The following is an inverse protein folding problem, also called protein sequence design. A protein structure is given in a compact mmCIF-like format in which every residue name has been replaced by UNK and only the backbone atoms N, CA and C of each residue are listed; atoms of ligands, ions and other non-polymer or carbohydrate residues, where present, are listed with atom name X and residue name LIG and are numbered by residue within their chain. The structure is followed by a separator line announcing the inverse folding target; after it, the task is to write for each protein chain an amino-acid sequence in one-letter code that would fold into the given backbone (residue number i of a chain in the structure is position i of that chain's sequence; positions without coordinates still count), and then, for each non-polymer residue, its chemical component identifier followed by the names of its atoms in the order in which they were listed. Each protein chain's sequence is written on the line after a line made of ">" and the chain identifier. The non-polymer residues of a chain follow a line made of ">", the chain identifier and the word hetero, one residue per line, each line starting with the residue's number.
data_IF_660318134849
#
_entry.id   IF_660318134849
#
_cell.length_a   1.000
_cell.length_b   1.000
_cell.length_c   1.000
_cell.angle_alpha   90.00
_cell.angle_beta   90.00
_cell.angle_gamma   90.00
#
_symmetry.space_group_name_H-M   'P 1'
#
loop_
_entity.id
_entity.type
_entity.pdbx_description
1 polymer ?
#
# COMPACT_ATOMS: atom_id res chain seq x y z
N UNK A 1 27.44 -20.88 0.91
CA UNK A 1 26.46 -21.72 1.85
C UNK A 1 25.74 -21.49 2.01
N UNK A 2 24.79 -22.00 2.32
CA UNK A 2 23.18 -21.96 2.24
C UNK A 2 22.84 -20.85 2.99
N UNK A 3 21.57 -20.01 2.78
CA UNK A 3 20.88 -18.96 2.75
C UNK A 3 19.78 -19.63 3.75
N UNK A 4 19.64 -19.56 5.27
CA UNK A 4 18.89 -19.88 6.15
C UNK A 4 17.77 -19.32 5.51
N UNK A 5 17.23 -20.47 4.76
CA UNK A 5 15.75 -20.78 4.28
C UNK A 5 14.70 -20.50 5.59
N UNK A 6 14.37 -19.14 5.27
CA UNK A 6 12.76 -19.33 6.47
C UNK A 6 12.13 -20.46 6.77
N UNK A 7 12.00 -21.31 7.14
CA UNK A 7 10.66 -22.19 7.42
C UNK A 7 9.56 -21.91 7.32
N UNK A 8 8.81 -22.17 7.02
CA UNK A 8 6.97 -21.11 7.01
C UNK A 8 7.08 -21.69 8.68
N UNK A 9 6.60 -20.60 9.55
CA UNK A 9 5.93 -20.43 10.96
C UNK A 9 5.18 -21.25 11.00
N UNK A 10 5.25 -22.58 11.96
CA UNK A 10 4.29 -23.79 12.33
C UNK A 10 2.73 -22.92 12.46
N UNK A 11 2.04 -23.07 12.39
CA UNK A 11 0.79 -22.06 12.70
C UNK A 11 -0.21 -21.68 11.97
N UNK A 12 0.52 -21.30 10.68
CA UNK A 12 -0.20 -20.53 9.65
C UNK A 12 -1.67 -21.40 9.38
N UNK A 13 -2.88 -20.25 9.13
CA UNK A 13 -3.53 -20.81 8.40
C UNK A 13 -3.35 -21.18 6.88
N UNK A 14 -4.16 -22.66 6.59
CA UNK A 14 -3.68 -22.74 5.44
C UNK A 14 -4.61 -22.37 4.18
N UNK A 15 -4.21 -21.89 2.95
CA UNK A 15 -5.61 -21.20 2.14
C UNK A 15 -6.08 -22.03 1.48
N UNK A 16 -7.04 -22.26 1.18
CA UNK A 16 -7.99 -23.06 0.07
C UNK A 16 -7.23 -23.53 -1.17
N UNK A 17 -7.19 -24.54 -1.64
CA UNK A 17 -6.85 -25.53 -2.60
C UNK A 17 -6.36 -24.57 -3.97
N UNK A 18 -6.97 -24.23 -4.38
CA UNK A 18 -6.58 -23.51 -6.17
C UNK A 18 -6.06 -22.34 -6.21
N UNK A 19 -6.12 -21.30 -5.00
CA UNK A 19 -5.48 -20.08 -5.08
C UNK A 19 -4.43 -20.50 -4.51
N UNK A 20 -4.01 -22.00 -4.22
CA UNK A 20 -2.31 -21.57 -3.57
C UNK A 20 -1.36 -21.89 -4.45
N UNK A 21 -1.64 -22.51 -5.51
CA UNK A 21 -0.60 -22.29 -6.78
C UNK A 21 -0.96 -20.86 -7.65
N UNK A 22 -1.67 -20.43 -7.56
CA UNK A 22 -1.49 -19.00 -7.93
C UNK A 22 -0.75 -17.84 -7.21
N UNK A 23 -1.13 -18.19 -5.60
CA UNK A 23 -0.45 -17.57 -5.07
C UNK A 23 0.96 -18.23 -5.04
N UNK A 24 1.53 -18.69 -4.46
CA UNK A 24 2.73 -19.25 -5.00
C UNK A 24 3.49 -19.21 -6.36
N UNK A 25 3.16 -18.65 -7.70
CA UNK A 25 3.68 -18.33 -8.49
C UNK A 25 4.02 -16.93 -8.79
N UNK A 26 2.44 -16.04 -8.18
CA UNK A 26 2.92 -14.82 -8.24
C UNK A 26 3.80 -14.38 -6.73
N UNK A 27 4.01 -14.57 -5.96
CA UNK A 27 5.08 -14.26 -4.82
C UNK A 27 6.57 -15.01 -5.65
N UNK A 28 6.99 -16.12 -6.12
CA UNK A 28 7.93 -16.33 -6.70
C UNK A 28 8.54 -15.61 -7.63
N UNK A 29 7.44 -15.38 -8.52
CA UNK A 29 7.44 -14.22 -9.68
C UNK A 29 7.78 -12.34 -9.05
N UNK A 30 7.58 -12.27 -7.79
CA UNK A 30 7.87 -11.33 -7.12
C UNK A 30 9.21 -10.74 -6.89
N UNK A 31 9.27 -12.57 -6.42
CA UNK A 31 10.42 -12.33 -5.61
C UNK A 31 12.08 -12.64 -6.71
N UNK A 32 12.03 -13.21 -7.75
CA UNK A 32 12.32 -12.52 -8.73
C UNK A 32 13.17 -11.64 -9.36
N UNK A 33 12.50 -10.61 -8.93
CA UNK A 33 12.86 -9.15 -9.65
C UNK A 33 13.54 -8.26 -8.33
N UNK A 34 13.85 -8.70 -7.08
CA UNK A 34 14.15 -8.18 -6.44
C UNK A 34 16.38 -7.91 -6.42
N UNK A 35 16.66 -8.55 -7.19
CA UNK A 35 18.10 -8.35 -7.81
C UNK A 35 17.98 -7.42 -8.92
N UNK A 36 16.77 -7.24 -9.55
CA UNK A 36 16.90 -6.45 -10.92
C UNK A 36 16.50 -4.91 -10.31
N UNK A 37 15.67 -4.65 -8.86
CA UNK A 37 15.13 -3.73 -8.25
C UNK A 37 16.09 -3.51 -7.43
N UNK A 38 16.93 -3.87 -7.03
CA UNK A 38 18.23 -3.18 -6.13
C UNK A 38 19.09 -2.71 -7.39
N UNK A 39 19.57 -3.19 -7.93
CA UNK A 39 20.20 -2.80 -9.12
C UNK A 39 19.43 -1.01 -9.49
N UNK A 40 18.56 -1.26 -9.96
CA UNK A 40 17.93 0.21 -10.51
C UNK A 40 17.83 1.01 -9.27
N UNK A 41 17.66 0.51 -8.23
CA UNK A 41 17.09 1.44 -6.77
C UNK A 41 17.81 3.00 -6.85
N UNK A 42 19.24 3.13 -7.52
CA UNK A 42 19.08 4.32 -7.35
C UNK A 42 18.78 5.29 -9.05
N UNK A 43 18.80 4.37 -9.67
CA UNK A 43 17.78 5.52 -11.09
C UNK A 43 16.28 5.42 -10.63
N UNK A 44 15.87 4.61 -9.87
CA UNK A 44 14.15 5.07 -9.50
C UNK A 44 14.29 6.48 -8.75
N UNK A 45 15.21 6.36 -7.81
CA UNK A 45 15.20 7.85 -7.24
C UNK A 45 15.64 8.81 -8.15
N UNK A 46 16.82 9.04 -8.82
CA UNK A 46 17.04 9.64 -9.84
C UNK A 46 15.82 10.47 -10.62
N UNK A 47 15.12 9.40 -11.30
CA UNK A 47 14.12 9.62 -12.04
C UNK A 47 12.73 9.95 -11.53
N UNK A 48 12.73 10.35 -10.14
CA UNK A 48 11.26 10.43 -9.33
C UNK A 48 10.40 9.75 -9.65
N UNK A 49 10.25 8.08 -10.22
CA UNK A 49 9.65 7.63 -11.12
C UNK A 49 9.49 6.00 -11.38
N UNK A 50 8.88 5.13 -11.63
CA UNK A 50 9.49 4.28 -12.72
C UNK A 50 10.11 3.90 -13.59
N UNK A 51 11.85 3.26 -13.20
CA UNK A 51 11.82 3.14 -14.67
C UNK A 51 11.25 2.19 -15.82
N UNK A 52 11.24 2.46 -17.09
CA UNK A 52 10.15 1.80 -17.87
C UNK A 52 9.82 0.56 -18.02
N UNK A 53 11.81 0.09 -17.59
CA UNK A 53 12.23 -1.08 -17.45
C UNK A 53 11.42 -2.13 -16.11
N UNK A 54 11.27 -1.63 -15.17
CA UNK A 54 10.38 -1.71 -14.09
C UNK A 54 9.00 -1.90 -14.27
N UNK A 55 8.76 -1.05 -14.93
CA UNK A 55 6.98 -0.97 -15.31
C UNK A 55 6.83 -2.36 -15.85
N UNK A 56 7.67 -2.30 -17.12
CA UNK A 56 7.35 -3.64 -18.05
C UNK A 56 7.48 -4.96 -17.24
N UNK A 57 8.72 -5.18 -16.44
CA UNK A 57 8.89 -6.37 -15.39
C UNK A 57 7.41 -6.58 -14.30
N UNK A 58 7.32 -5.43 -13.68
CA UNK A 58 5.79 -5.35 -13.28
C UNK A 58 4.60 -6.67 -13.33
N UNK A 59 4.34 -5.77 -15.30
CA UNK A 59 3.31 -6.09 -15.69
C UNK A 59 3.41 -7.44 -15.90
N UNK A 60 4.98 -7.72 -16.98
CA UNK A 60 5.14 -8.99 -17.75
C UNK A 60 4.98 -10.24 -16.35
N UNK A 61 5.47 -9.75 -14.55
CA UNK A 61 5.25 -10.69 -14.22
C UNK A 61 3.55 -10.99 -13.55
N UNK A 62 2.68 -10.27 -14.47
CA UNK A 62 1.46 -10.17 -13.69
C UNK A 62 1.33 -9.47 -12.31
N UNK A 63 1.28 -8.66 -12.12
CA UNK A 63 1.70 -8.07 -10.22
C UNK A 63 1.11 -7.26 -10.37
N UNK A 64 0.40 -6.04 -10.91
CA UNK A 64 -0.83 -5.14 -10.99
C UNK A 64 -2.05 -6.27 -10.75
N UNK A 65 -1.89 -6.82 -11.82
CA UNK A 65 -3.37 -7.60 -11.44
C UNK A 65 -3.93 -9.06 -10.88
N UNK A 66 -2.84 -8.94 -10.20
CA UNK A 66 -3.21 -9.85 -8.73
C UNK A 66 -4.29 -9.94 -8.00
N UNK A 67 -5.10 -9.02 -7.53
CA UNK A 67 -6.33 -8.93 -6.65
C UNK A 67 -7.66 -8.29 -8.36
N UNK A 68 -7.43 -7.93 -9.46
CA UNK A 68 -8.16 -7.73 -10.64
C UNK A 68 -9.49 -9.26 -10.54
N UNK A 69 -10.55 -8.64 -11.34
CA UNK A 69 -11.33 -9.14 -11.29
C UNK A 69 -11.15 -10.89 -12.40
N UNK A 70 -11.59 -12.20 -12.01
CA UNK A 70 -11.21 -13.07 -13.06
C UNK A 70 -11.92 -13.29 -14.87
N UNK A 71 -13.15 -12.47 -14.47
CA UNK A 71 -13.74 -12.40 -15.53
C UNK A 71 -13.43 -11.20 -16.64
N UNK A 72 -12.26 -10.63 -15.79
CA UNK A 72 -11.70 -9.23 -16.68
C UNK A 72 -10.01 -10.08 -17.33
N UNK A 73 -10.24 -11.40 -16.84
CA UNK A 73 -8.36 -11.96 -17.10
C UNK A 73 -7.26 -11.78 -15.94
N UNK A 74 -8.35 -10.97 -14.44
CA UNK A 74 -7.41 -10.72 -13.40
C UNK A 74 -6.94 -12.35 -12.41
N UNK A 75 -6.21 -12.21 -11.58
CA UNK A 75 -5.75 -13.09 -10.33
C UNK A 75 -7.10 -13.58 -9.33
N UNK A 76 -7.58 -12.32 -9.04
CA UNK A 76 -8.49 -12.59 -7.80
C UNK A 76 -7.95 -13.17 -7.01
N UNK A 77 -6.88 -13.12 -6.57
CA UNK A 77 -6.34 -13.46 -5.47
C UNK A 77 -6.52 -12.95 -4.12
N UNK A 78 -6.27 -14.13 -2.54
CA UNK A 78 -6.64 -13.05 -1.83
C UNK A 78 -6.30 -11.81 -1.18
N UNK A 79 -6.27 -11.04 -0.78
CA UNK A 79 -6.09 -9.50 -0.48
C UNK A 79 -4.27 -9.61 0.41
N UNK A 80 -4.06 -10.96 1.01
CA UNK A 80 -2.83 -11.01 1.81
C UNK A 80 -1.74 -11.15 0.75
N UNK A 81 -1.95 -11.58 -0.69
CA UNK A 81 -1.12 -11.45 -1.67
C UNK A 81 -0.56 -10.03 -2.17
N UNK A 82 -1.03 -8.73 -1.86
CA UNK A 82 -0.40 -7.72 -2.37
C UNK A 82 0.19 -7.43 -0.83
N UNK A 83 -0.02 -7.76 0.30
CA UNK A 83 1.02 -7.53 0.98
C UNK A 83 2.19 -8.65 1.00
N UNK A 84 2.29 -9.69 0.94
CA UNK A 84 3.30 -10.50 0.77
C UNK A 84 3.88 -10.46 -0.72
N UNK A 85 3.53 -9.31 -1.88
CA UNK A 85 4.38 -9.40 -2.98
C UNK A 85 4.98 -7.45 -2.41
N UNK A 86 4.51 -7.14 -2.06
CA UNK A 86 4.74 -5.99 -1.60
C UNK A 86 6.13 -5.67 -0.72
N UNK A 87 5.77 -6.90 0.32
CA UNK A 87 6.95 -7.01 1.60
C UNK A 87 8.50 -7.73 0.41
N UNK A 88 8.03 -8.39 -0.98
CA UNK A 88 8.77 -9.04 -1.72
C UNK A 88 9.74 -7.77 -2.29
N UNK A 89 8.87 -7.30 -3.01
CA UNK A 89 9.37 -5.99 -3.78
C UNK A 89 10.13 -4.85 -3.05
N UNK A 90 9.64 -4.71 -1.72
CA UNK A 90 9.93 -4.05 -0.73
C UNK A 90 11.27 -4.22 -0.15
N UNK A 91 11.75 -5.67 -0.30
CA UNK A 91 13.05 -5.72 -0.08
C UNK A 91 14.08 -5.73 -1.66
N UNK A 92 13.60 -5.15 -2.54
CA UNK A 92 14.11 -4.77 -3.69
C UNK A 92 14.46 -3.33 -3.59
N UNK A 93 13.15 -2.60 -3.84
CA UNK A 93 12.78 -0.95 -3.62
C UNK A 93 11.82 -0.60 -3.37
N UNK A 94 11.68 -0.10 -1.87
CA UNK A 94 10.96 0.75 -1.28
C UNK A 94 9.62 2.04 -2.42
N UNK A 95 10.00 2.34 -3.55
CA UNK A 95 9.25 3.10 -4.05
C UNK A 95 8.83 2.11 -5.34
N UNK A 96 9.58 1.40 -5.15
CA UNK A 96 8.62 0.25 -7.06
C UNK A 96 7.70 -0.15 -5.72
N UNK A 97 8.13 -0.72 -5.10
CA UNK A 97 7.18 -1.75 -3.75
C UNK A 97 5.67 -0.43 -3.84
N UNK A 98 5.82 0.77 -3.05
CA UNK A 98 5.00 1.48 -3.18
C UNK A 98 3.98 1.84 -4.23
N UNK A 99 4.68 2.40 -5.81
CA UNK A 99 3.72 2.08 -6.49
C UNK A 99 3.23 0.77 -6.83
N UNK A 100 3.79 -0.55 -7.02
CA UNK A 100 3.28 -1.76 -7.01
C UNK A 100 1.77 -1.31 -6.39
N UNK A 101 1.86 -1.48 -4.80
CA UNK A 101 0.80 -1.35 -4.21
C UNK A 101 -0.13 -0.39 -3.84
N UNK A 102 -0.07 0.29 -4.35
CA UNK A 102 -1.28 1.33 -4.49
C UNK A 102 -2.16 1.10 -6.40
N UNK A 103 -1.26 0.84 -7.47
CA UNK A 103 -1.67 0.64 -8.66
C UNK A 103 -2.52 -0.79 -8.73
N UNK A 104 -1.52 -2.04 -8.00
CA UNK A 104 -2.31 -2.83 -8.04
C UNK A 104 -4.09 -3.06 -6.87
N UNK A 105 -3.75 -2.36 -6.20
CA UNK A 105 -4.70 -2.17 -5.56
C UNK A 105 -6.03 -1.70 -5.74
N UNK A 106 -5.53 -0.51 -6.53
CA UNK A 106 -7.14 0.37 -7.27
C UNK A 106 -7.45 -0.49 -8.52
N UNK A 107 -7.39 -2.38 -8.84
CA UNK A 107 -7.67 -2.86 -9.16
C UNK A 107 -8.54 -3.64 -8.85
N UNK A 108 -8.40 -3.58 -7.12
CA UNK A 108 -9.51 -4.02 -6.17
C UNK A 108 -10.22 -3.51 -5.97
N UNK A 109 -9.99 -2.15 -5.63
CA UNK A 109 -11.19 -0.98 -5.76
C UNK A 109 -12.05 -0.92 -6.98
N UNK A 110 -11.72 -0.45 -8.06
CA UNK A 110 -12.49 -0.57 -9.57
C UNK A 110 -13.12 -1.54 -9.07
N UNK A 111 -13.13 -2.97 -9.14
CA UNK A 111 -13.36 -4.34 -8.72
C UNK A 111 -15.07 -4.32 -7.97
N UNK A 112 -15.31 -3.10 -7.04
CA UNK A 112 -16.24 -2.63 -6.37
C UNK A 112 -17.42 -1.70 -7.19
N UNK A 113 -16.53 -1.07 -8.00
CA UNK A 113 -17.41 0.19 -8.92
C UNK A 113 -18.70 -0.66 -9.67
N UNK A 114 -19.34 0.47 -10.09
CA UNK A 114 -20.37 -0.10 -10.72
C UNK A 114 -20.45 -0.63 -12.11
N UNK A 115 -20.29 -1.65 -12.88
CA UNK A 115 -19.81 -2.04 -13.82
C UNK A 115 -19.41 -1.04 -15.20
N UNK A 116 -20.24 -0.36 -15.42
CA UNK A 116 -19.90 0.79 -16.49
C UNK A 116 -18.86 1.13 -16.24
N UNK A 117 -18.12 1.26 -15.28
CA UNK A 117 -16.91 1.72 -15.19
C UNK A 117 -15.93 1.35 -14.91
N UNK A 118 -15.80 -0.30 -14.96
CA UNK A 118 -15.29 -1.06 -14.82
C UNK A 118 -15.22 -1.89 -16.60
N UNK A 119 -16.01 -1.79 -17.02
CA UNK A 119 -16.05 -2.53 -18.43
C UNK A 119 -15.14 -0.88 -19.27
N UNK A 120 -15.80 0.48 -18.99
CA UNK A 120 -15.08 1.45 -19.75
C UNK A 120 -13.32 1.09 -19.36
N UNK A 121 -12.74 1.46 -18.26
CA UNK A 121 -11.25 0.78 -17.82
C UNK A 121 -11.01 -0.49 -18.72
N UNK A 122 -11.46 -1.44 -18.35
CA UNK A 122 -11.11 -2.86 -18.81
C UNK A 122 -11.51 -3.21 -19.94
N UNK A 123 -12.53 -3.23 -20.44
CA UNK A 123 -13.15 -3.64 -22.10
C UNK A 123 -12.35 -2.78 -22.76
N UNK A 124 -10.76 -1.56 -22.60
CA UNK A 124 -10.28 -0.76 -23.71
C UNK A 124 -9.21 -1.78 -23.06
N UNK A 125 -8.92 -1.67 -22.19
CA UNK A 125 -7.28 -1.78 -21.77
C UNK A 125 -7.23 -2.76 -20.42
N UNK A 126 -7.29 -3.83 -20.36
CA UNK A 126 -7.25 -5.16 -19.05
C UNK A 126 -5.96 -4.40 -18.06
N UNK A 127 -4.67 -3.99 -18.67
CA UNK A 127 -3.64 -3.35 -18.35
C UNK A 127 -3.44 -1.98 -17.82
N UNK A 128 -4.83 -1.45 -18.37
CA UNK A 128 -5.02 0.20 -17.40
C UNK A 128 -4.30 0.51 -16.20
N UNK A 129 -3.24 1.29 -15.90
CA UNK A 129 -2.85 1.52 -14.47
C UNK A 129 -3.83 2.72 -13.52
N UNK A 130 -4.25 2.44 -12.54
CA UNK A 130 -4.99 3.55 -12.27
C UNK A 130 -4.22 4.60 -10.59
N UNK A 131 -4.32 5.67 -11.07
CA UNK A 131 -3.51 6.35 -9.65
C UNK A 131 -4.63 6.67 -8.82
N UNK A 132 -3.94 7.15 -7.67
CA UNK A 132 -5.24 7.85 -6.59
C UNK A 132 -4.77 9.09 -5.80
N UNK A 133 -5.88 9.49 -5.49
CA UNK A 133 -5.31 10.74 -4.21
C UNK A 133 -6.99 10.72 -3.76
N UNK A 134 -6.73 10.46 -2.04
CA UNK A 134 -7.58 10.17 -1.10
C UNK A 134 -8.03 11.05 -0.31
N UNK A 135 -7.37 12.24 -0.65
CA UNK A 135 -7.70 13.83 0.10
C UNK A 135 -8.85 14.13 -0.38
N UNK A 136 -9.71 13.82 0.77
CA UNK A 136 -11.10 14.31 0.67
C UNK A 136 -11.66 15.88 0.33
N UNK A 137 -10.41 16.76 2.03
CA UNK A 137 -10.73 17.63 1.81
C UNK A 137 -9.94 18.90 0.55
N UNK A 138 -9.46 18.22 -0.41
CA UNK A 138 -8.63 18.60 -1.85
C UNK A 138 -9.55 18.70 -2.74
N UNK A 139 -10.73 17.83 -2.82
CA UNK A 139 -11.64 18.17 -3.81
C UNK A 139 -12.70 18.91 -3.86
N UNK A 140 -13.73 19.23 -4.59
CA UNK A 140 -15.35 19.77 -4.69
C UNK A 140 -16.09 19.49 -5.53
N UNK A 141 -17.22 18.50 -5.51
CA UNK A 141 -17.85 17.83 -6.20
C UNK A 141 -19.40 18.36 -5.96
N UNK A 142 -19.88 18.74 -6.75
CA UNK A 142 -21.22 19.40 -7.31
C UNK A 142 -22.36 18.24 -7.43
N UNK A 143 -23.34 17.79 -7.34
CA UNK A 143 -23.88 16.91 -7.93
C UNK A 143 -24.87 17.82 -9.18
N UNK A 144 -24.94 17.38 -10.28
CA UNK A 144 -25.55 17.52 -11.28
C UNK A 144 -26.42 16.91 -12.40
N UNK A 145 -27.12 16.70 -13.20
CA UNK A 145 -28.23 16.21 -14.02
C UNK A 145 -26.63 14.97 -14.82
N UNK A 146 -27.52 13.60 -14.27
CA UNK A 146 -26.53 12.52 -14.61
C UNK A 146 -24.96 12.29 -14.76
N UNK A 147 -24.67 13.25 -13.59
CA UNK A 147 -23.27 12.79 -12.78
C UNK A 147 -23.17 13.96 -11.69
N UNK A 148 -21.43 14.25 -12.10
CA UNK A 148 -20.96 15.44 -10.83
C UNK A 148 -19.85 16.12 -11.66
N UNK A 149 -20.19 17.94 -10.97
CA UNK A 149 -18.65 18.43 -11.49
C UNK A 149 -18.04 18.50 -10.51
N UNK A 150 -16.85 18.01 -11.07
CA UNK A 150 -15.79 17.84 -9.88
C UNK A 150 -14.41 18.86 -10.13
N UNK A 151 -13.93 19.82 -8.97
CA UNK A 151 -13.03 20.70 -9.51
C UNK A 151 -11.79 20.37 -7.90
N UNK A 152 -10.47 21.16 -8.25
CA UNK A 152 -9.71 20.39 -6.77
C UNK A 152 -8.55 20.49 -7.25
N UNK A 153 -7.11 20.09 -6.03
CA UNK A 153 -6.07 20.00 -6.53
C UNK A 153 -5.83 18.98 -5.44
N UNK A 154 -5.48 17.54 -5.80
CA UNK A 154 -5.30 16.67 -4.80
C UNK A 154 -3.34 16.04 -4.70
N UNK A 155 -2.82 16.53 -3.89
CA UNK A 155 -1.53 16.02 -3.76
C UNK A 155 -1.35 14.60 -3.43
N UNK A 156 0.03 14.16 -3.55
CA UNK A 156 0.44 12.85 -3.18
C UNK A 156 -0.08 11.78 -4.32
N UNK A 157 -0.47 11.96 -5.71
CA UNK A 157 -1.16 10.89 -6.46
C UNK A 157 0.30 10.09 -7.26
N UNK A 158 0.57 9.12 -6.46
CA UNK A 158 2.03 8.16 -6.37
C UNK A 158 1.73 7.38 -7.98
N UNK A 159 2.64 7.17 -8.87
CA UNK A 159 2.81 6.55 -9.73
C UNK A 159 1.81 7.10 -10.83
N UNK A 160 1.09 8.44 -10.77
CA UNK A 160 0.41 8.78 -11.77
C UNK A 160 0.91 8.82 -13.16
N UNK A 161 1.97 9.52 -13.09
CA UNK A 161 3.14 9.15 -14.65
C UNK A 161 2.68 7.97 -15.42
N UNK A 162 2.76 7.00 -14.66
CA UNK A 162 2.65 5.54 -15.64
C UNK A 162 1.08 5.00 -15.86
N UNK A 163 -0.28 6.02 -14.89
CA UNK A 163 -1.46 5.92 -15.51
C UNK A 163 -2.14 6.58 -16.24
N UNK A 164 -3.37 5.98 -16.90
CA UNK A 164 -4.62 6.14 -18.09
C UNK A 164 -5.19 6.83 -16.82
N UNK A 165 -5.91 6.26 -15.67
CA UNK A 165 -6.76 6.72 -14.96
C UNK A 165 -6.36 6.97 -13.18
N UNK A 166 -7.28 7.80 -12.61
CA UNK A 166 -7.32 8.01 -11.85
C UNK A 166 -8.36 8.39 -10.54
N UNK A 167 -8.61 7.76 -9.12
CA UNK A 167 -9.41 7.70 -8.32
C UNK A 167 -8.74 9.21 -7.05
N UNK A 168 -9.71 9.74 -7.48
CA UNK A 168 -9.97 10.91 -6.75
C UNK A 168 -10.89 11.38 -5.67
N UNK A 169 -10.63 11.16 -4.55
CA UNK A 169 -11.46 11.88 -3.19
C UNK A 169 -12.03 13.11 -3.59
N UNK A 170 -13.61 13.16 -2.91
CA UNK A 170 -13.92 14.33 -2.56
C UNK A 170 -15.20 14.46 -1.39
N UNK A 171 -15.19 15.87 -1.60
CA UNK A 171 -16.97 15.92 -0.69
C UNK A 171 -17.51 16.24 -1.85
N UNK A 172 -18.78 16.39 -1.54
CA UNK A 172 -19.81 16.47 -2.67
C UNK A 172 -20.67 17.44 -1.61
N UNK A 173 -20.87 18.70 -2.19
CA UNK A 173 -21.85 19.51 -1.65
C UNK A 173 -23.34 19.04 -1.84
N UNK A 174 -24.17 19.38 -1.10
CA UNK A 174 -25.54 19.75 -1.47
C UNK A 174 -25.86 20.97 -1.53
N UNK A 175 -26.87 21.65 -2.16
CA UNK A 175 -27.77 22.52 -1.97
C UNK A 175 -28.30 22.95 -0.75
N UNK A 176 -29.21 21.59 0.01
CA UNK A 176 -29.44 21.75 0.70
C UNK A 176 -28.60 21.10 2.45
N UNK A 177 -28.35 22.25 3.10
CA UNK A 177 -27.78 21.57 4.13
C UNK A 177 -28.46 20.70 5.50
N UNK A 178 -29.25 19.72 5.18
CA UNK A 178 -30.30 18.53 4.99
C UNK A 178 -29.70 17.36 4.79
N UNK A 179 -28.34 17.82 3.72
CA UNK A 179 -28.29 16.48 3.23
C UNK A 179 -26.85 15.82 3.82
N UNK A 180 -26.45 16.39 4.34
CA UNK A 180 -25.12 16.41 4.89
C UNK A 180 -24.03 16.45 4.34
N UNK A 181 -22.88 15.54 4.79
CA UNK A 181 -21.67 15.54 3.96
C UNK A 181 -21.49 14.31 3.76
N UNK A 182 -21.16 14.21 2.23
CA UNK A 182 -20.99 13.06 1.21
C UNK A 182 -19.60 13.00 1.46
N UNK A 183 -19.15 11.92 1.12
CA UNK A 183 -17.56 11.66 0.74
C UNK A 183 -17.79 10.71 -0.31
N UNK A 184 -17.01 10.94 -1.71
CA UNK A 184 -17.02 10.35 -2.47
C UNK A 184 -15.52 10.29 -3.42
N UNK A 185 -15.75 8.86 -3.86
CA UNK A 185 -14.42 8.56 -4.87
C UNK A 185 -14.96 8.50 -6.63
N UNK A 186 -14.15 9.53 -7.40
CA UNK A 186 -14.50 9.78 -8.99
C UNK A 186 -13.13 9.18 -9.41
N UNK A 187 -13.39 8.42 -10.36
CA UNK A 187 -13.11 7.87 -11.58
C UNK A 187 -12.18 8.76 -12.29
N UNK A 188 -11.44 9.26 -12.93
CA UNK A 188 -11.16 10.16 -13.86
C UNK A 188 -10.27 9.47 -15.04
N UNK A 189 -10.18 9.96 -16.57
CA UNK A 189 -9.42 9.53 -17.43
C UNK A 189 -8.23 10.64 -17.44
N UNK A 190 -6.56 10.29 -17.58
CA UNK A 190 -5.79 11.36 -18.14
C UNK A 190 -6.03 12.17 -18.41
N UNK A 191 -7.17 12.56 -20.04
CA UNK A 191 -7.54 14.11 -20.40
C UNK A 191 -8.38 15.07 -19.39
N UNK A 192 -9.06 14.60 -18.46
CA UNK A 192 -9.22 14.70 -17.75
C UNK A 192 -8.70 15.75 -16.27
N UNK A 193 -8.09 15.81 -16.10
CA UNK A 193 -6.87 16.25 -15.41
C UNK A 193 -5.39 16.99 -15.65
N UNK A 194 -4.79 17.93 -14.90
CA UNK A 194 -3.60 17.64 -15.22
C UNK A 194 -2.39 16.83 -13.81
N UNK A 195 -1.48 16.77 -14.52
CA UNK A 195 -0.30 16.55 -13.83
C UNK A 195 0.71 17.64 -12.97
N UNK A 196 0.90 17.53 -12.08
CA UNK A 196 1.60 19.04 -11.50
C UNK A 196 3.44 18.42 -11.16
N UNK A 197 4.34 18.35 -11.49
CA UNK A 197 4.82 18.21 -10.75
C UNK A 197 5.38 18.73 -9.39
N UNK A 198 5.69 18.21 -8.62
CA UNK A 198 5.81 18.45 -7.24
C UNK A 198 6.75 17.47 -6.57
N UNK A 199 6.61 16.43 -6.73
CA UNK A 199 7.61 15.37 -5.79
C UNK A 199 8.82 15.44 -5.62
N UNK A 200 9.13 16.49 -4.66
CA UNK A 200 10.43 16.54 -4.44
C UNK A 200 10.64 16.09 -2.80
N UNK A 201 10.95 14.79 -2.58
CA UNK A 201 10.91 14.62 -0.92
C UNK A 201 12.04 13.59 -0.71
N UNK A 202 12.40 14.10 0.64
CA UNK A 202 13.38 13.13 0.88
C UNK A 202 13.70 11.25 1.02
N UNK A 203 12.67 11.02 0.68
CA UNK A 203 12.34 9.50 0.84
C UNK A 203 11.27 9.13 0.02
N UNK A 204 10.97 7.81 -0.98
CA UNK A 204 10.18 7.24 -1.93
C UNK A 204 10.41 8.09 -2.70
N UNK A 205 11.38 8.84 -3.24
CA UNK A 205 11.90 9.95 -4.10
C UNK A 205 10.82 9.10 -5.40
N UNK A 206 11.11 7.68 -5.96
CA UNK A 206 10.50 6.60 -7.24
C UNK A 206 9.36 6.83 -7.25
N UNK A 207 8.97 6.91 -6.26
CA UNK A 207 7.41 6.85 -6.82
C UNK A 207 6.23 7.88 -7.76
N UNK A 208 7.00 9.04 -7.52
CA UNK A 208 6.56 10.28 -8.46
C UNK A 208 4.82 11.01 -8.05
N UNK A 209 4.97 10.81 -6.59
CA UNK A 209 3.95 11.44 -6.02
C UNK A 209 3.24 12.58 -6.19
N UNK A 210 3.27 12.86 -7.48
CA UNK A 210 3.01 14.13 -7.80
C UNK A 210 1.51 14.96 -7.73
N UNK A 211 1.07 16.51 -7.65
CA UNK A 211 -0.17 16.35 -7.61
C UNK A 211 -1.10 16.38 -8.90
N UNK A 212 -1.90 16.16 -8.61
CA UNK A 212 -3.43 16.15 -9.48
C UNK A 212 -4.06 17.48 -9.87
N UNK A 213 -4.68 18.00 -10.81
CA UNK A 213 -5.53 19.46 -10.70
C UNK A 213 -6.76 19.17 -11.90
N UNK A 214 -7.47 19.19 -11.55
CA UNK A 214 -9.08 18.83 -11.97
C UNK A 214 -9.51 20.61 -11.74
N UNK A 215 -9.92 21.14 -13.52
CA UNK A 215 -10.91 22.59 -13.53
C UNK A 215 -12.64 22.56 -13.24
N UNK A 216 -13.20 21.43 -13.22
CA UNK A 216 -14.50 21.24 -13.73
C UNK A 216 -14.45 20.70 -13.99
N UNK A 217 -14.18 19.63 -14.15
CA UNK A 217 -14.63 18.14 -15.25
C UNK A 217 -16.00 17.70 -14.71
N UNK A 218 -16.81 17.15 -15.36
CA UNK A 218 -17.85 16.73 -15.54
C UNK A 218 -17.48 14.82 -15.16
N UNK A 219 -18.08 14.03 -14.21
CA UNK A 219 -17.90 12.89 -14.25
C UNK A 219 -19.19 12.09 -13.58
N UNK A 220 -19.79 11.51 -14.66
CA UNK A 220 -20.74 10.47 -14.96
C UNK A 220 -21.03 9.87 -13.27
N UNK A 221 -22.39 9.43 -13.03
CA UNK A 221 -22.70 9.47 -11.87
C UNK A 221 -22.10 7.49 -11.43
N UNK A 222 -22.08 6.84 -12.62
CA UNK A 222 -21.05 5.29 -12.80
C UNK A 222 -19.78 5.38 -12.78
N UNK A 223 -19.10 6.57 -12.76
CA UNK A 223 -17.51 6.95 -12.19
C UNK A 223 -17.30 7.09 -11.28
N UNK A 224 -18.02 6.79 -10.30
CA UNK A 224 -18.34 7.42 -9.04
C UNK A 224 -18.81 6.03 -7.80
N UNK A 225 -18.48 6.06 -7.13
CA UNK A 225 -18.45 5.72 -5.60
C UNK A 225 -18.58 6.40 -4.18
N UNK A 226 -19.66 5.96 -3.42
CA UNK A 226 -19.65 6.57 -2.06
C UNK A 226 -19.19 5.53 -1.48
N UNK A 227 -17.91 6.69 -0.34
CA UNK A 227 -17.07 5.70 1.17
C UNK A 227 -18.03 5.33 1.81
N UNK A 228 -19.45 4.90 1.83
CA UNK A 228 -20.57 4.32 2.69
C UNK A 228 -20.23 2.92 1.86
N UNK A 229 -20.65 3.07 0.77
CA UNK A 229 -20.76 2.11 0.30
C UNK A 229 -19.28 1.04 -0.06
N UNK A 230 -18.02 1.28 0.38
CA UNK A 230 -17.07 0.97 0.49
C UNK A 230 -16.59 0.45 2.15
N UNK A 231 -17.66 0.65 2.84
CA UNK A 231 -17.66 -0.11 4.37
C UNK A 231 -17.52 -0.98 4.82
N UNK A 232 -17.20 -2.24 3.60
CA UNK A 232 -18.10 -3.75 4.09
C UNK A 232 -19.11 -4.22 2.89
N UNK A 233 -18.99 -5.48 2.97
CA UNK A 233 -20.45 -6.18 2.52
C UNK A 233 -21.01 -5.51 0.68
N UNK A 234 -22.05 -5.12 0.42
CA UNK A 234 -22.00 -6.09 -1.07
C UNK A 234 -21.57 -4.17 -1.50
N UNK A 235 -21.42 -4.35 -3.07
CA UNK A 235 -21.11 -3.22 -3.59
C UNK A 235 -21.75 -2.64 -5.03
N UNK A 236 -21.58 -1.36 -5.17
CA UNK A 236 -21.76 -1.94 -6.94
C UNK A 236 -21.18 -2.54 -8.26
N UNK A 237 -20.41 -3.03 -7.68
CA UNK A 237 -19.62 -4.27 -8.34
C UNK A 237 -19.79 -5.23 -7.93
N UNK A 238 -20.61 -5.51 -6.66
CA UNK A 238 -21.02 -7.13 -6.55
C UNK A 238 -21.52 -7.92 -7.54
N UNK A 239 -22.97 -7.14 -8.45
CA UNK A 239 -23.57 -8.27 -9.22
C UNK A 239 -22.73 -8.29 -10.18
N UNK A 240 -21.11 -8.19 -10.75
CA UNK A 240 -20.44 -8.48 -11.89
C UNK A 240 -19.44 -9.77 -11.11
N UNK A 241 -18.95 -8.80 -9.99
CA UNK A 241 -17.70 -9.60 -9.18
C UNK A 241 -18.25 -10.51 -8.11
N UNK A 242 -18.87 -11.68 -7.76
CA UNK A 242 -19.45 -12.07 -6.90
C UNK A 242 -17.96 -12.58 -5.32
N UNK A 243 -16.92 -12.35 -5.96
CA UNK A 243 -15.50 -12.59 -4.75
C UNK A 243 -15.72 -12.33 -3.31
N UNK A 244 -15.90 -12.68 -2.45
CA UNK A 244 -15.92 -12.25 -0.96
C UNK A 244 -14.95 -11.03 -1.15
N UNK A 245 -13.58 -10.84 -1.44
CA UNK A 245 -12.32 -9.93 -2.04
C UNK A 245 -12.96 -8.60 -2.23
N UNK A 246 -14.12 -8.44 -2.96
CA UNK A 246 -15.18 -6.97 -3.31
C UNK A 246 -16.00 -6.74 -2.44
N UNK A 247 -16.28 -7.69 -1.44
CA UNK A 247 -16.60 -7.05 -0.54
C UNK A 247 -16.14 -6.53 1.40
N UNK A 248 -14.82 -6.56 1.00
CA UNK A 248 -13.87 -5.55 2.05
C UNK A 248 -13.92 -4.72 2.19
N UNK A 249 -13.87 -4.22 3.82
CA UNK A 249 -13.79 -2.47 4.01
C UNK A 249 -12.63 -1.47 3.79
N UNK A 250 -12.80 -0.78 2.69
CA UNK A 250 -11.62 -0.03 2.03
C UNK A 250 -10.69 0.50 2.67
N UNK A 251 -11.32 1.32 3.47
CA UNK A 251 -10.74 2.50 3.98
C UNK A 251 -10.24 1.95 6.20
N UNK A 252 -10.89 0.55 5.88
CA UNK A 252 -10.05 -0.06 7.33
C UNK A 252 -9.30 -0.98 6.87
N UNK A 253 -8.64 -1.52 5.55
CA UNK A 253 -7.88 -2.50 4.58
C UNK A 253 -7.01 -1.64 3.57
N UNK A 254 -6.89 -0.93 3.58
CA UNK A 254 -6.33 -0.31 2.26
C UNK A 254 -4.78 0.08 3.19
N UNK A 255 -4.42 0.73 4.83
CA UNK A 255 -3.28 1.08 4.84
C UNK A 255 -2.41 -0.29 4.81
N UNK A 256 -2.81 -1.29 4.95
CA UNK A 256 -2.51 -2.38 4.79
C UNK A 256 -1.40 -3.12 3.64
N UNK A 257 -2.00 -2.65 2.48
CA UNK A 257 -1.14 -2.57 1.22
C UNK A 257 -0.29 -1.67 1.20
N UNK A 258 -0.08 -0.89 1.62
CA UNK A 258 1.66 0.15 1.89
C UNK A 258 2.25 -0.05 2.84
N UNK A 259 1.76 -0.63 4.34
CA UNK A 259 2.34 -1.55 5.55
C UNK A 259 2.98 -2.61 4.63
N UNK A 260 2.62 -3.52 4.16
CA UNK A 260 3.47 -4.52 3.05
C UNK A 260 5.34 -4.22 2.87
N UNK A 261 5.11 -2.48 2.08
CA UNK A 261 6.26 -2.07 1.65
C UNK A 261 7.24 -1.72 2.62
N UNK A 262 6.83 -1.13 4.03
CA UNK A 262 7.57 -0.87 4.99
C UNK A 262 8.26 -1.86 5.59
N UNK A 263 7.32 -3.03 5.49
CA UNK A 263 8.08 -4.54 6.14
C UNK A 263 9.11 -5.62 5.14
N UNK A 264 8.94 -4.94 3.54
CA UNK A 264 9.80 -5.34 3.10
C UNK A 264 11.22 -4.39 2.89
N UNK A 265 11.10 -3.08 3.44
CA UNK A 265 12.23 -2.20 3.51
C UNK A 265 12.89 -2.46 4.62
N UNK A 266 11.94 -2.75 5.88
CA UNK A 266 12.63 -3.07 7.15
C UNK A 266 14.05 -4.36 6.86
N UNK A 267 13.07 -5.30 6.28
CA UNK A 267 13.52 -6.78 6.93
C UNK A 267 15.17 -6.82 5.38
N UNK A 268 15.26 -5.80 4.26
CA UNK A 268 16.17 -5.46 3.07
C UNK A 268 17.20 -4.21 4.53
N UNK A 269 16.37 -3.93 4.87
CA UNK A 269 17.54 -2.99 6.43
C UNK A 269 18.29 -4.02 7.28
N UNK A 270 17.82 -4.59 7.22
CA UNK A 270 18.01 -5.80 8.39
C UNK A 270 19.38 -6.76 7.54
N UNK A 271 18.77 -7.63 6.50
CA UNK A 271 19.64 -8.31 6.07
C UNK A 271 21.06 -7.35 5.63
N UNK A 272 20.93 -6.45 5.15
CA UNK A 272 21.88 -5.46 4.61
C UNK A 272 22.99 -5.23 5.86
N UNK A 273 22.11 -4.84 7.03
CA UNK A 273 23.18 -4.86 8.26
C UNK A 273 23.82 -5.90 8.83
N UNK A 274 23.14 -7.03 8.75
CA UNK A 274 23.60 -8.66 8.81
C UNK A 274 24.87 -8.42 7.81
N UNK A 275 24.73 -8.28 6.75
CA UNK A 275 25.62 -8.77 5.58
C UNK A 275 27.09 -7.52 5.97
N UNK A 276 26.73 -6.47 6.22
CA UNK A 276 27.71 -5.20 6.93
C UNK A 276 28.21 -5.86 8.54
N UNK A 277 27.35 -6.33 9.06
CA UNK A 277 28.38 -6.60 10.66
C UNK A 277 29.23 -8.16 10.15
N UNK A 278 28.75 -9.06 9.99
CA UNK A 278 29.87 -10.14 9.22
C UNK A 278 30.76 -9.67 8.87
N UNK A 279 31.38 -8.48 7.75
CA UNK A 279 32.52 -8.24 7.51
C UNK A 279 33.22 -7.22 8.29
N UNK A 280 32.94 -6.42 8.75
CA UNK A 280 33.77 -5.03 9.17
C UNK A 280 33.50 -5.17 10.65
N UNK A 281 34.90 -4.60 10.94
CA UNK A 281 35.20 -4.33 11.89
C UNK A 281 35.26 -2.51 12.59
N UNK A 282 35.15 -2.48 14.18
CA UNK A 282 35.12 -1.41 14.16
C UNK A 282 36.60 -0.70 14.53
N UNK A 283 36.22 0.54 13.82
CA UNK A 283 37.54 1.63 13.76
C UNK A 283 38.30 1.88 15.03
N UNK A 284 37.44 1.77 16.13
CA UNK A 284 37.80 2.05 17.48
C UNK A 284 38.92 1.85 17.59
N UNK A 285 38.43 0.36 17.87
CA UNK A 285 39.36 -0.68 18.66
C UNK A 285 39.29 -2.27 17.83
N UNK A 286 39.33 -1.73 16.08
CA UNK A 286 39.45 -3.01 15.58
C UNK A 286 38.69 -4.43 15.75
N UNK A 287 37.43 -4.41 16.44
CA UNK A 287 36.69 -5.46 17.26
C UNK A 287 35.71 -5.35 15.97
N UNK A 288 35.88 -7.25 15.52
CA UNK A 288 34.49 -7.21 14.72
C UNK A 288 33.49 -7.09 15.01
N UNK A 289 32.44 -6.04 14.41
CA UNK A 289 31.27 -5.95 15.14
C UNK A 289 30.00 -7.27 14.97
N UNK A 290 30.72 -8.48 14.33
CA UNK A 290 29.62 -9.25 14.59
C UNK A 290 29.66 -9.90 15.89
N UNK A 291 31.07 -9.60 16.74
CA UNK A 291 31.35 -10.42 17.75
C UNK A 291 30.94 -9.35 19.23
N UNK A 292 30.71 -8.10 19.02
CA UNK A 292 30.10 -7.45 19.71
C UNK A 292 28.49 -7.39 20.26
N UNK A 293 27.98 -7.33 21.54
CA UNK A 293 26.91 -8.57 22.28
C UNK A 293 26.40 -7.10 21.75
N UNK A 294 26.16 -5.73 21.58
CA UNK A 294 25.52 -4.70 21.02
C UNK A 294 24.89 -4.74 20.00
N UNK A 295 25.91 -5.15 18.74
CA UNK A 295 25.13 -5.48 17.65
C UNK A 295 23.98 -6.59 17.62
N UNK A 296 24.47 -7.40 18.44
CA UNK A 296 23.59 -9.01 18.57
C UNK A 296 22.30 -9.37 19.16
N UNK A 297 22.34 -7.98 19.67
CA UNK A 297 20.99 -7.18 20.92
C UNK A 297 20.27 -6.83 19.53
N UNK A 298 20.99 -5.39 18.93
CA UNK A 298 20.30 -4.83 18.18
C UNK A 298 19.60 -5.84 16.93
N UNK A 299 20.31 -6.95 16.41
CA UNK A 299 19.77 -7.46 15.21
C UNK A 299 18.52 -8.49 15.93
N UNK A 300 18.41 -8.52 16.85
CA UNK A 300 17.60 -9.18 18.08
C UNK A 300 16.00 -8.89 17.46
N UNK A 301 16.77 -7.68 18.43
CA UNK A 301 14.94 -6.97 18.61
C UNK A 301 14.37 -6.09 17.10
N UNK A 302 15.43 -5.58 16.24
CA UNK A 302 14.90 -5.43 15.06
C UNK A 302 14.65 -6.59 14.19
N UNK A 303 14.75 -7.51 14.26
CA UNK A 303 14.39 -9.00 13.94
C UNK A 303 12.73 -8.85 14.36
N UNK A 304 12.86 -8.93 16.04
CA UNK A 304 11.65 -9.27 16.66
C UNK A 304 10.21 -8.10 15.78
N UNK A 305 10.89 -6.76 15.90
CA UNK A 305 9.45 -6.08 15.47
C UNK A 305 9.12 -6.13 14.08
N UNK A 306 10.05 -6.89 13.10
CA UNK A 306 9.52 -7.17 11.88
C UNK A 306 8.93 -8.43 11.88
N UNK A 307 9.34 -8.94 12.45
CA UNK A 307 8.43 -10.27 12.61
C UNK A 307 7.14 -10.22 13.41
N UNK A 308 7.34 -9.45 14.68
CA UNK A 308 5.36 -9.01 15.51
C UNK A 308 4.62 -8.17 14.03
N UNK A 309 5.51 -7.08 12.91
CA UNK A 309 4.85 -6.71 12.40
C UNK A 309 4.01 -7.32 11.32
N UNK A 310 4.82 -8.06 10.89
CA UNK A 310 4.75 -9.47 9.47
C UNK A 310 3.27 -10.04 10.35
N UNK A 311 3.36 -10.79 11.40
CA UNK A 311 2.43 -11.60 12.18
C UNK A 311 0.87 -10.67 12.43
N UNK A 312 1.39 -9.47 12.98
CA UNK A 312 -0.42 -8.53 12.74
C UNK A 312 -1.13 -8.59 11.26
N UNK A 313 0.19 -8.33 10.43
CA UNK A 313 -0.07 -7.47 9.38
C UNK A 313 -1.58 -8.85 8.54
N UNK A 314 -0.67 -10.22 8.07
CA UNK A 314 -0.90 -11.41 7.75
C UNK A 314 -2.19 -11.64 8.38
N UNK A 315 -2.18 -11.77 9.84
CA UNK A 315 -3.61 -11.73 10.80
C UNK A 315 -4.62 -11.78 10.51
N UNK A 316 -4.93 -10.44 9.98
CA UNK A 316 -5.54 -9.30 9.95
C UNK A 316 -6.11 -9.63 8.92
N UNK A 317 -5.03 -9.31 7.80
CA UNK A 317 -6.03 -9.82 6.54
C UNK A 317 -6.12 -11.32 6.06
N UNK A 318 -5.91 -11.99 6.35
CA UNK A 318 -6.17 -13.17 6.24
C UNK A 318 -7.76 -13.70 7.28
N UNK A 319 -7.76 -13.11 8.50
CA UNK A 319 -8.79 -12.93 9.08
C UNK A 319 -10.10 -12.16 8.33
N UNK A 320 -9.73 -11.35 7.77
CA UNK A 320 -10.50 -10.11 6.93
C UNK A 320 -11.08 -11.02 6.09
N UNK A 321 -10.65 -11.75 5.36
CA UNK A 321 -11.25 -12.49 4.29
C UNK A 321 -11.61 -13.42 4.54
N UNK A 322 -11.54 -14.32 5.83
CA UNK A 322 -12.22 -15.25 5.98
C UNK A 322 -13.40 -14.89 7.24
N UNK A 323 -13.45 -13.46 7.60
CA UNK A 323 -15.02 -13.06 7.56
C UNK A 323 -15.91 -12.61 6.43
N UNK A 324 -14.91 -11.82 5.30
CA UNK A 324 -15.97 -11.72 4.40
C UNK A 324 -16.73 -12.98 3.46
N UNK A 325 -16.03 -14.42 3.69
CA UNK A 325 -16.42 -15.08 3.34
C UNK A 325 -17.44 -15.96 3.72
N UNK A 326 -17.51 -15.52 4.96
CA UNK A 326 -18.60 -16.10 6.01
C UNK A 326 -19.93 -15.22 5.78
N UNK A 327 -19.94 -13.71 5.17
CA UNK A 327 -20.73 -12.79 5.07
C UNK A 327 -20.99 -11.88 6.29
N UNK A 328 -19.73 -11.79 6.80
CA UNK A 328 -19.62 -10.62 7.73
C UNK A 328 -19.09 -9.90 8.00
N UNK A 329 -19.74 -8.68 7.96
CA UNK A 329 -19.65 -7.00 7.90
C UNK A 329 -18.64 -6.48 9.54
N UNK A 330 -17.66 -6.16 9.01
CA UNK A 330 -16.89 -5.87 10.36
C UNK A 330 -17.72 -4.41 11.36
N UNK A 331 -17.94 -4.40 12.46
CA UNK A 331 -18.39 -3.17 13.27
C UNK A 331 -17.43 -2.74 13.75
N UNK A 332 -17.89 -1.19 14.00
CA UNK A 332 -16.92 -0.18 14.21
C UNK A 332 -15.63 -0.28 15.00
N UNK A 333 -15.63 -1.44 16.30
CA UNK A 333 -14.92 -1.73 17.17
C UNK A 333 -13.93 -3.06 16.31
N UNK A 334 -13.65 -3.78 15.23
CA UNK A 334 -13.68 -4.30 14.40
C UNK A 334 -12.22 -3.19 13.16
N UNK A 335 -13.56 -2.63 12.83
CA UNK A 335 -12.74 -1.70 11.65
C UNK A 335 -11.57 -1.13 12.16
N UNK A 336 -11.54 -0.10 13.71
CA UNK A 336 -10.31 0.69 14.26
C UNK A 336 -9.89 0.07 14.86
N UNK A 337 -10.03 -1.43 15.39
CA UNK A 337 -8.61 -2.09 15.27
C UNK A 337 -7.64 -2.48 14.05
N UNK A 338 -8.37 -2.47 13.16
CA UNK A 338 -7.50 -2.98 11.79
C UNK A 338 -6.58 -1.58 11.40
N UNK A 339 -7.29 -0.46 11.67
CA UNK A 339 -6.55 0.85 11.22
C UNK A 339 -5.59 0.69 12.42
N UNK A 340 -5.41 0.31 13.91
CA UNK A 340 -4.47 0.43 14.70
C UNK A 340 -3.89 -0.72 14.49
N UNK A 341 -3.66 -1.89 14.03
CA UNK A 341 -2.61 -2.78 14.23
C UNK A 341 -2.05 -2.14 12.73
N UNK A 342 -2.75 -1.53 11.76
CA UNK A 342 -1.80 -1.29 10.21
C UNK A 342 -0.82 0.26 10.55
N UNK A 343 -1.14 0.34 11.58
CA UNK A 343 -0.10 1.89 12.14
C UNK A 343 0.83 1.48 12.77
N UNK A 344 0.37 0.27 13.52
CA UNK A 344 0.96 0.16 14.83
C UNK A 344 2.31 -0.78 14.05
N UNK A 345 2.02 -1.57 13.14
CA UNK A 345 2.79 -2.89 12.37
C UNK A 345 4.29 -2.00 12.05
N UNK A 346 3.42 -0.63 10.78
CA UNK A 346 4.87 0.09 10.56
C UNK A 346 5.42 0.55 11.55
N UNK A 347 4.90 1.50 12.33
CA UNK A 347 6.13 1.84 13.34
C UNK A 347 6.74 0.91 13.81
N UNK A 348 6.71 0.06 13.95
CA UNK A 348 7.44 -1.23 14.87
C UNK A 348 8.91 -1.43 13.41
N UNK A 349 8.29 -1.69 12.18
CA UNK A 349 8.93 -1.15 11.05
C UNK A 349 10.28 -0.23 11.07
N UNK A 350 9.49 0.90 11.15
CA UNK A 350 10.29 1.63 11.75
C UNK A 350 11.28 2.14 12.34
N UNK A 351 10.59 2.00 13.45
CA UNK A 351 11.82 1.89 14.37
C UNK A 351 13.04 0.74 14.54
N UNK A 352 12.83 -0.61 13.80
CA UNK A 352 13.82 -1.59 13.43
C UNK A 352 14.82 -0.61 12.58
N UNK A 353 14.26 0.18 11.26
CA UNK A 353 15.28 0.74 10.68
C UNK A 353 15.99 1.44 11.66
N UNK A 354 15.36 2.37 12.21
CA UNK A 354 15.77 3.52 12.97
C UNK A 354 16.59 2.85 13.81
N UNK A 355 17.11 1.69 14.44
CA UNK A 355 17.48 0.76 15.33
C UNK A 355 18.91 0.60 14.57
N UNK A 356 18.75 0.13 13.65
CA UNK A 356 20.11 -0.64 12.54
C UNK A 356 20.81 1.00 11.84
N UNK A 357 20.11 1.37 11.17
CA UNK A 357 21.12 2.78 11.03
C UNK A 357 21.62 3.88 11.99
N UNK A 358 21.05 3.32 13.17
CA UNK A 358 22.03 4.21 14.44
C UNK A 358 22.83 3.39 14.79
N UNK A 359 22.76 2.14 14.44
CA UNK A 359 24.02 1.08 14.67
C UNK A 359 24.67 0.63 13.89
N UNK A 360 24.99 1.64 12.26
CA UNK A 360 25.93 1.42 11.36
C UNK A 360 26.85 2.71 11.38
N UNK A 361 26.78 3.47 12.46
CA UNK A 361 27.71 4.88 12.96
C UNK A 361 27.73 5.78 11.43
N UNK A 362 28.14 6.48 11.39
CA UNK A 362 28.51 7.77 10.52
C UNK A 362 28.67 6.94 8.61
N UNK A 363 29.32 5.73 8.88
CA UNK A 363 29.38 5.39 7.10
C UNK A 363 28.01 5.06 6.75
N UNK A 364 27.00 4.64 8.11
CA UNK A 364 25.61 5.14 7.17
C UNK A 364 25.11 6.24 6.68
N UNK A 365 25.73 7.23 7.13
CA UNK A 365 25.32 8.34 5.98
C UNK A 365 25.70 8.57 4.82
N UNK A 366 27.05 7.54 4.16
CA UNK A 366 27.01 7.79 2.81
C UNK A 366 25.96 7.60 2.03
N UNK A 367 25.89 8.36 1.05
CA UNK A 367 24.62 8.32 0.17
C UNK A 367 25.09 7.19 -1.24
N UNK A 368 26.55 6.68 -1.27
CA UNK A 368 26.51 5.12 -2.21
C UNK A 368 25.93 4.24 -0.91
N UNK A 369 26.27 4.23 0.43
CA UNK A 369 25.42 2.95 0.79
C UNK A 369 23.86 2.79 0.74
N UNK A 370 23.42 1.47 0.83
CA UNK A 370 21.68 1.56 0.96
C UNK A 370 20.74 1.89 2.39
N UNK A 371 21.97 1.74 3.24
CA UNK A 371 20.83 2.11 4.39
C UNK A 371 20.31 3.31 4.89
N UNK A 372 20.84 4.45 4.30
CA UNK A 372 20.40 5.64 4.50
C UNK A 372 19.33 6.00 3.32
N UNK A 373 19.34 5.29 2.16
CA UNK A 373 17.78 5.03 1.58
C UNK A 373 16.70 4.23 2.33
N UNK A 374 17.06 3.30 2.41
CA UNK A 374 16.09 2.42 3.47
C UNK A 374 15.08 3.40 4.70
N UNK A 375 16.50 3.63 5.44
CA UNK A 375 15.94 4.97 6.55
C UNK A 375 15.27 6.10 5.86
N UNK A 376 15.88 6.80 5.24
CA UNK A 376 14.97 8.04 4.27
C UNK A 376 13.13 7.15 4.34
N UNK A 377 13.15 5.93 2.89
CA UNK A 377 11.99 5.63 2.76
C UNK A 377 10.84 5.23 4.21
N UNK A 378 11.36 4.80 5.25
CA UNK A 378 10.77 3.84 6.18
C UNK A 378 10.29 5.32 7.01
N UNK A 379 11.17 6.29 6.82
CA UNK A 379 10.19 7.28 7.40
C UNK A 379 9.37 8.26 6.95
N UNK A 380 9.74 8.30 4.91
CA UNK A 380 8.84 8.40 4.55
C UNK A 380 7.35 7.72 4.04
N UNK A 381 7.52 6.71 4.24
CA UNK A 381 6.21 5.34 4.63
C UNK A 381 5.76 6.02 5.68
N UNK A 382 6.03 5.62 7.15
CA UNK A 382 5.58 6.42 8.36
C UNK A 382 5.07 7.44 8.30
N UNK A 383 5.48 8.26 7.34
CA UNK A 383 4.67 9.86 7.43
C UNK A 383 3.50 9.80 6.97
N UNK A 384 2.70 9.02 6.03
CA UNK A 384 1.76 8.22 5.52
C UNK A 384 0.74 8.43 6.27
N UNK A 385 -0.51 9.46 6.24
CA UNK A 385 -1.85 9.81 7.38
C UNK A 385 -2.47 8.15 7.76
N UNK A 386 -2.16 7.01 6.68
CA UNK A 386 -2.52 5.96 7.07
C UNK A 386 -1.96 5.48 8.55
N UNK A 387 -0.86 5.66 8.62
CA UNK A 387 0.04 5.67 9.44
C UNK A 387 0.19 6.14 11.07
N UNK A 388 -0.65 7.33 11.00
CA UNK A 388 -0.77 8.28 12.00
C UNK A 388 -0.99 7.31 13.36
N UNK A 389 -0.22 6.95 14.16
CA UNK A 389 -0.82 6.41 15.12
C UNK A 389 -1.40 7.12 15.92
N UNK A 390 -1.08 8.11 16.35
CA UNK A 390 -1.89 8.94 17.61
C UNK A 390 -3.87 9.22 16.85
N UNK A 391 -3.88 9.14 15.53
CA UNK A 391 -5.05 9.34 15.26
C UNK A 391 -5.84 7.83 15.11
N UNK A 392 -5.15 6.97 14.71
CA UNK A 392 -5.56 5.46 14.26
C UNK A 392 -5.72 5.12 16.19
N UNK A 393 -5.24 5.26 16.68
CA UNK A 393 -4.93 4.57 18.43
C UNK A 393 -5.80 5.44 19.16
N UNK A 394 -6.40 6.72 19.10
CA UNK A 394 -7.20 7.58 20.23
C UNK A 394 -8.80 7.42 19.14
N UNK A 395 -8.53 7.01 17.80
CA UNK A 395 -10.09 6.20 17.63
C UNK A 395 -10.42 5.19 18.24
N UNK A 396 -9.33 3.96 17.93
CA UNK A 396 -9.42 2.84 18.54
C UNK A 396 -9.80 2.67 19.88
N UNK A 397 -8.61 3.65 20.46
CA UNK A 397 -9.16 3.90 22.44
C UNK A 397 -10.59 5.00 22.69
N UNK A 398 -11.13 5.87 21.82
CA UNK A 398 -12.66 6.05 21.98
C UNK A 398 -13.71 4.77 22.11
N UNK A 399 -13.57 4.22 20.67
CA UNK A 399 -14.56 3.25 20.98
C UNK A 399 -14.37 2.20 21.66
N UNK A 400 -12.99 1.35 22.20
CA UNK A 400 -12.95 0.88 22.98
C UNK A 400 -13.76 1.28 24.89
N UNK A 401 -13.47 2.96 24.74
CA UNK A 401 -14.36 3.75 26.00
C UNK A 401 -15.98 3.81 25.98
N UNK A 402 -16.49 3.05 24.53
CA UNK A 402 -18.12 3.48 24.42
C UNK A 402 -18.52 4.74 23.42
N UNK A 403 -17.17 5.34 23.51
CA UNK A 403 -17.37 6.56 22.56
C UNK A 403 -17.95 6.18 21.16
N UNK A 404 -18.14 7.03 20.37
CA UNK A 404 -18.15 7.45 18.80
C UNK A 404 -17.45 7.69 18.34
N UNK A 405 -16.66 6.76 16.78
CA UNK A 405 -15.65 6.64 15.96
C UNK A 405 -15.80 8.31 15.66
N UNK A 406 -15.14 9.12 15.62
CA UNK A 406 -14.36 9.98 15.42
C UNK A 406 -14.12 9.87 13.15
N UNK A 407 -14.06 8.92 12.96
CA UNK A 407 -13.57 8.54 11.59
C UNK A 407 -14.55 8.25 10.74
N UNK A 408 -14.76 9.12 9.69
CA UNK A 408 -16.10 9.12 8.77
C UNK A 408 -15.65 8.49 7.91
N UNK A 409 -14.64 7.40 7.29
CA UNK A 409 -14.38 6.96 6.63
C UNK A 409 -14.27 4.88 6.65
N UNK A 410 -15.02 4.74 8.07
CA UNK A 410 -14.87 3.56 8.63
C UNK A 410 -16.04 2.55 8.91
#
# INVERSE_FOLDING_TARGET
>A
MASVGQKPIAGQPAMPGSDENAFATITTRARALIPQLRERAARTEELRGLPPETERDLHDAGLFRLVQPKRVGGGELDYVALIDCAELLGKGDASVAWNFANLASHHWMLGMFDHRAQDLVWGKDPDALIASSFIFPAGRARKVEGGYRLRGRWPFSSGVASCEWNMLASVVSSDDEADGIEYRIFLLNKNDYKTVDTWNSVGLRGTGSNDVEVNDAFVPEALSVAVSELAGGPTPGSAVNPSALYTLPVFSLFPYVLSGVALGNAQACLDDYIDVARHRASTYNRAKLADMQSTQIKIAEASAKIDGARLIMRSNCIGAMADARRGHIPDIAAKTKLRRDGAFSVNLCTEAVSLLFSASGARGLFTTGVLQRQFRDAHAINSHLAFNFDAAGTNYGRVALGLPSDNLTL
#
